data_IF_256793713559
#
_entry.id   IF_256793713559
#
_cell.length_a   1.000
_cell.length_b   1.000
_cell.length_c   1.000
_cell.angle_alpha   90.00
_cell.angle_beta   90.00
_cell.angle_gamma   90.00
#
_symmetry.space_group_name_H-M   'P 1'
#
loop_
_entity.id
_entity.type
_entity.pdbx_description
1 polymer ?
#
# COMPACT_ATOMS: atom_id res chain seq x y z
N UNK A 1 3.25 73.33 -28.14
CA UNK A 1 3.45 71.91 -27.07
C UNK A 1 2.19 72.10 -26.07
N UNK A 2 1.08 71.55 -25.96
CA UNK A 2 1.28 69.74 -25.89
C UNK A 2 -0.31 69.57 -25.86
N UNK A 3 -0.82 69.18 -26.95
CA UNK A 3 -1.50 67.55 -26.29
C UNK A 3 -1.83 66.80 -25.47
N UNK A 4 -3.12 67.22 -24.78
CA UNK A 4 -3.57 65.69 -24.79
C UNK A 4 -4.70 65.60 -23.52
N UNK A 5 -6.29 65.38 -23.71
CA UNK A 5 -7.47 65.55 -23.43
C UNK A 5 -7.07 64.03 -22.59
N UNK A 6 -7.97 63.53 -21.65
CA UNK A 6 -9.06 62.62 -21.30
C UNK A 6 -8.79 62.24 -19.70
N UNK A 7 -9.37 62.49 -18.85
CA UNK A 7 -10.54 61.92 -17.40
C UNK A 7 -10.58 60.46 -17.88
N UNK A 8 -10.34 59.66 -16.28
CA UNK A 8 -11.13 58.55 -15.99
C UNK A 8 -10.88 58.65 -14.26
N UNK A 9 -11.42 59.21 -14.06
CA UNK A 9 -12.76 58.47 -13.10
C UNK A 9 -12.22 57.51 -11.46
N UNK A 10 -12.42 58.50 -10.52
CA UNK A 10 -12.28 58.28 -9.17
C UNK A 10 -13.51 56.80 -8.72
N UNK A 11 -12.88 56.09 -8.43
CA UNK A 11 -14.01 55.31 -7.44
C UNK A 11 -12.55 54.50 -6.91
N UNK A 12 -13.62 54.14 -5.41
CA UNK A 12 -12.86 53.66 -4.28
C UNK A 12 -12.72 52.06 -4.41
N UNK A 13 -11.30 51.77 -4.14
CA UNK A 13 -11.07 50.19 -3.70
C UNK A 13 -11.64 49.93 -2.15
N UNK A 14 -12.36 49.72 -1.72
CA UNK A 14 -12.48 49.03 -0.45
C UNK A 14 -11.52 47.87 -0.39
N UNK A 15 -10.46 48.30 0.54
CA UNK A 15 -9.33 47.17 0.77
C UNK A 15 -10.05 45.80 1.70
N UNK A 16 -10.57 44.75 1.05
CA UNK A 16 -11.24 43.82 1.13
C UNK A 16 -10.44 42.47 0.95
N UNK A 17 -9.72 41.77 1.92
CA UNK A 17 -9.19 40.59 2.36
C UNK A 17 -8.81 40.29 0.73
N UNK A 18 -7.76 40.23 0.91
CA UNK A 18 -6.81 39.24 -0.49
C UNK A 18 -4.99 38.30 0.70
N UNK A 19 -6.33 38.13 2.15
CA UNK A 19 -5.15 37.34 2.96
C UNK A 19 -5.43 36.11 3.45
N UNK A 20 -7.03 35.35 2.70
CA UNK A 20 -7.71 34.16 3.18
C UNK A 20 -7.71 33.30 1.68
N UNK A 21 -6.69 33.05 0.62
CA UNK A 21 -6.65 32.11 -0.46
C UNK A 21 -5.59 31.74 -0.66
N UNK A 22 -4.45 32.00 0.39
CA UNK A 22 -3.05 31.22 0.53
C UNK A 22 -3.41 29.90 1.12
N UNK A 23 -3.86 29.98 2.02
CA UNK A 23 -4.13 29.32 3.33
C UNK A 23 -5.41 28.11 2.93
N UNK A 24 -5.93 27.83 2.18
CA UNK A 24 -6.65 26.22 1.91
C UNK A 24 -6.88 25.48 0.58
N UNK A 25 -5.01 25.76 0.32
CA UNK A 25 -4.43 24.51 -0.71
C UNK A 25 -3.56 23.80 -0.04
N UNK A 26 -3.63 23.58 0.78
CA UNK A 26 -3.06 22.59 1.80
C UNK A 26 -4.03 22.00 2.66
N UNK A 27 -4.11 20.66 2.61
CA UNK A 27 -4.79 19.53 2.85
C UNK A 27 -6.42 19.16 2.31
N UNK A 28 -6.18 19.01 1.60
CA UNK A 28 -6.75 17.80 0.48
C UNK A 28 -5.62 16.50 -0.29
N UNK A 29 -4.50 16.84 0.65
CA UNK A 29 -3.25 16.22 0.15
C UNK A 29 -3.48 14.66 0.62
N UNK A 30 -4.37 13.96 -0.38
CA UNK A 30 -4.20 12.32 -0.71
C UNK A 30 -3.84 11.51 0.98
N UNK A 31 -5.19 11.09 1.69
CA UNK A 31 -5.41 10.77 2.44
C UNK A 31 -5.47 8.64 1.89
N UNK A 32 -6.18 9.00 0.60
CA UNK A 32 -5.98 7.55 -0.02
C UNK A 32 -4.59 6.93 -0.59
N UNK A 33 -3.96 7.88 -1.15
CA UNK A 33 -2.52 7.71 -0.94
C UNK A 33 -1.56 7.29 0.13
N UNK A 34 -1.98 7.61 0.80
CA UNK A 34 -1.54 7.24 2.34
C UNK A 34 -1.55 5.94 2.53
N UNK A 35 -3.35 5.38 3.02
CA UNK A 35 -4.28 4.35 3.22
C UNK A 35 -3.22 3.31 1.98
N UNK A 36 -3.42 3.43 0.84
CA UNK A 36 -3.01 2.43 -0.27
C UNK A 36 -1.75 2.08 0.16
N UNK A 37 -0.75 2.82 0.29
CA UNK A 37 0.63 2.88 0.68
C UNK A 37 0.96 1.73 1.60
N UNK A 38 0.41 2.32 2.78
CA UNK A 38 0.13 1.54 4.18
C UNK A 38 -0.32 -0.25 4.16
N UNK A 39 -1.35 -0.13 3.17
CA UNK A 39 -1.80 -1.35 2.49
C UNK A 39 -0.57 -2.07 1.89
N UNK A 40 0.15 -1.54 0.85
CA UNK A 40 1.18 -2.35 0.87
C UNK A 40 2.59 -2.78 1.05
N UNK A 41 2.94 -1.73 2.43
CA UNK A 41 3.74 -2.31 3.13
C UNK A 41 3.89 -3.64 3.80
N UNK A 42 2.50 -3.69 4.80
CA UNK A 42 2.00 -4.88 5.40
C UNK A 42 1.88 -5.90 5.09
N UNK A 43 0.90 -6.13 3.16
CA UNK A 43 0.96 -6.96 1.93
C UNK A 43 2.58 -7.33 1.69
N UNK A 44 3.35 -6.70 1.73
CA UNK A 44 4.37 -6.52 1.18
C UNK A 44 5.95 -7.33 1.67
N UNK A 45 5.33 -7.16 3.49
CA UNK A 45 6.00 -7.75 4.62
C UNK A 45 6.00 -9.42 5.06
N UNK A 46 4.20 -9.34 4.58
CA UNK A 46 3.88 -10.54 4.90
C UNK A 46 4.62 -11.55 3.68
N UNK A 47 4.58 -10.86 2.71
CA UNK A 47 4.86 -11.66 1.21
C UNK A 47 6.28 -12.01 1.20
N UNK A 48 7.29 -11.53 1.83
CA UNK A 48 8.59 -11.22 2.13
C UNK A 48 9.14 -12.39 3.30
N UNK A 49 8.27 -11.97 4.11
CA UNK A 49 8.04 -13.10 4.93
C UNK A 49 8.18 -14.82 4.90
N UNK A 50 6.58 -14.70 3.88
CA UNK A 50 6.34 -15.79 3.27
C UNK A 50 7.23 -16.84 2.89
N UNK A 51 7.98 -16.07 1.76
CA UNK A 51 8.95 -16.12 0.76
C UNK A 51 10.05 -16.70 1.08
N UNK A 52 10.73 -15.98 1.84
CA UNK A 52 11.73 -16.34 3.14
C UNK A 52 11.65 -17.91 3.23
N UNK A 53 10.20 -17.88 4.03
CA UNK A 53 9.76 -19.22 4.98
C UNK A 53 10.11 -20.34 3.17
N UNK A 54 9.42 -20.03 2.31
CA UNK A 54 9.42 -21.21 1.08
C UNK A 54 10.60 -21.39 0.98
N UNK A 55 11.77 -20.15 0.38
CA UNK A 55 13.34 -20.63 0.11
C UNK A 55 13.93 -21.68 1.09
N UNK A 56 13.79 -21.05 3.12
CA UNK A 56 14.03 -21.75 3.51
C UNK A 56 13.88 -23.60 3.75
N UNK A 57 12.52 -23.45 3.30
CA UNK A 57 12.07 -24.74 3.42
C UNK A 57 13.04 -25.95 1.75
N UNK A 58 12.78 -25.13 1.09
CA UNK A 58 12.92 -25.60 -0.52
C UNK A 58 14.75 -25.95 -0.53
N UNK A 59 15.37 -24.52 0.62
CA UNK A 59 16.84 -25.50 0.74
C UNK A 59 16.91 -26.31 1.52
N UNK A 60 16.31 -26.83 2.38
CA UNK A 60 16.34 -27.51 3.39
C UNK A 60 16.79 -27.21 4.74
N UNK A 61 16.60 -26.02 5.19
CA UNK A 61 17.07 -25.40 6.28
C UNK A 61 17.11 -25.57 7.41
N UNK A 62 17.76 -25.76 8.20
CA UNK A 62 17.83 -26.76 9.55
C UNK A 62 17.08 -26.45 10.65
N UNK A 63 16.22 -27.03 10.99
CA UNK A 63 15.79 -26.19 11.80
C UNK A 63 15.51 -26.57 13.37
N UNK A 64 16.55 -26.43 13.55
CA UNK A 64 17.79 -26.17 15.14
C UNK A 64 18.44 -24.76 15.03
N UNK A 65 18.06 -24.37 14.10
CA UNK A 65 18.77 -22.60 13.77
C UNK A 65 17.57 -21.67 14.11
N UNK A 66 17.72 -20.69 15.50
CA UNK A 66 16.83 -20.10 15.76
C UNK A 66 16.37 -18.92 15.13
N UNK A 67 17.12 -18.70 14.28
CA UNK A 67 16.86 -17.78 12.92
C UNK A 67 15.90 -18.60 12.00
N UNK A 68 16.05 -19.54 11.54
CA UNK A 68 15.04 -20.48 10.67
C UNK A 68 13.23 -20.70 11.81
N UNK A 69 14.34 -21.20 13.35
CA UNK A 69 12.31 -21.84 13.39
C UNK A 69 11.69 -20.29 14.05
N UNK A 70 12.34 -19.01 13.82
CA UNK A 70 11.97 -17.71 14.19
C UNK A 70 10.83 -17.41 13.23
N UNK A 71 11.39 -17.32 11.67
CA UNK A 71 10.74 -17.16 10.27
C UNK A 71 9.54 -18.32 10.39
N UNK A 72 9.73 -19.28 10.60
CA UNK A 72 8.48 -20.11 10.29
C UNK A 72 7.39 -20.15 11.33
N UNK A 73 8.06 -20.03 12.69
CA UNK A 73 6.65 -19.59 13.80
C UNK A 73 6.21 -18.24 13.24
N UNK A 74 6.64 -17.16 13.08
CA UNK A 74 6.09 -16.27 12.48
C UNK A 74 5.45 -15.90 11.37
N UNK A 75 6.14 -16.27 9.95
CA UNK A 75 5.30 -16.61 8.80
C UNK A 75 4.30 -17.66 9.13
N UNK A 76 4.13 -18.72 9.84
CA UNK A 76 3.10 -19.88 9.91
C UNK A 76 2.03 -19.41 10.61
N UNK A 77 1.20 -18.47 11.01
CA UNK A 77 0.20 -17.84 11.15
C UNK A 77 -0.29 -17.45 10.27
N UNK A 78 0.20 -16.74 8.87
CA UNK A 78 -0.29 -16.47 7.75
C UNK A 78 -0.11 -17.45 6.69
N UNK A 79 0.48 -18.28 6.89
CA UNK A 79 0.29 -19.66 5.89
C UNK A 79 -0.80 -20.77 7.01
N UNK A 80 -1.23 -20.66 7.85
CA UNK A 80 -1.97 -21.47 8.96
C UNK A 80 -3.58 -22.22 7.86
N UNK A 81 -4.15 -20.34 7.12
CA UNK A 81 -5.66 -21.01 6.90
C UNK A 81 -4.94 -21.88 5.52
N UNK A 82 -4.03 -21.85 4.81
CA UNK A 82 -3.66 -22.60 3.88
C UNK A 82 -3.30 -23.46 3.88
N UNK A 83 -2.98 -24.19 4.84
CA UNK A 83 -2.43 -25.31 5.22
C UNK A 83 -3.18 -26.77 4.60
N UNK A 84 -3.11 -27.45 3.98
CA UNK A 84 -3.46 -28.81 3.64
C UNK A 84 -4.87 -28.67 2.17
N UNK A 85 -4.70 -27.55 1.45
CA UNK A 85 -5.67 -26.88 0.65
C UNK A 85 -4.95 -27.71 -1.02
N UNK A 86 -3.69 -27.76 -0.60
CA UNK A 86 -2.74 -28.55 -2.04
C UNK A 86 -1.89 -29.71 -1.23
N UNK A 87 -1.35 -30.65 -1.56
CA UNK A 87 -0.41 -31.37 -1.53
C UNK A 87 1.23 -30.65 -1.61
N UNK A 88 1.78 -31.27 -0.41
CA UNK A 88 3.39 -30.60 -0.16
C UNK A 88 4.14 -31.68 -0.51
N UNK A 89 5.04 -31.60 -2.18
CA UNK A 89 5.42 -32.57 -2.48
C UNK A 89 7.11 -32.17 -1.78
N UNK A 90 7.82 -33.03 -1.06
CA UNK A 90 8.77 -33.52 -0.23
C UNK A 90 9.62 -34.35 -1.06
N UNK A 91 11.02 -34.02 -0.70
CA UNK A 91 12.01 -34.78 -1.19
C UNK A 91 13.08 -34.57 -0.33
N UNK A 92 13.54 -35.92 0.91
CA UNK A 92 14.80 -35.73 1.38
C UNK A 92 14.65 -34.79 2.46
N UNK A 93 15.32 -33.67 2.89
CA UNK A 93 15.25 -32.54 3.76
C UNK A 93 15.03 -31.10 2.88
N UNK A 94 14.58 -31.05 1.25
CA UNK A 94 13.81 -29.88 0.73
C UNK A 94 12.69 -30.43 0.62
N UNK A 95 11.59 -29.41 1.18
CA UNK A 95 9.96 -29.47 0.80
C UNK A 95 9.17 -28.11 0.56
N UNK A 96 8.45 -28.89 -0.23
CA UNK A 96 7.98 -27.41 -0.94
C UNK A 96 6.37 -27.13 -0.46
N UNK A 97 6.18 -25.69 0.64
CA UNK A 97 5.55 -25.48 1.05
C UNK A 97 4.43 -24.43 0.06
N UNK A 98 3.88 -25.61 -0.18
CA UNK A 98 2.45 -25.19 -0.97
C UNK A 98 1.45 -24.16 -0.07
N UNK A 99 0.96 -24.28 0.76
CA UNK A 99 0.19 -23.49 1.76
C UNK A 99 0.87 -21.94 1.88
N UNK A 100 2.30 -21.71 2.04
CA UNK A 100 3.24 -20.78 1.98
C UNK A 100 2.57 -20.00 0.41
N UNK A 101 3.13 -20.63 -0.55
CA UNK A 101 2.91 -20.23 -1.88
C UNK A 101 1.09 -19.36 -2.03
N UNK A 102 0.03 -20.19 -2.08
CA UNK A 102 -1.07 -20.03 -2.21
C UNK A 102 -1.14 -18.96 -1.07
N UNK A 103 -0.82 -19.04 0.09
CA UNK A 103 -1.14 -17.61 1.39
C UNK A 103 -0.21 -16.03 0.34
N UNK A 104 0.97 -16.24 -0.31
CA UNK A 104 1.67 -15.37 -1.31
C UNK A 104 0.43 -15.18 -2.12
N UNK A 105 0.17 -15.50 -2.94
CA UNK A 105 -0.98 -15.50 -3.84
C UNK A 105 -2.40 -14.98 -4.07
N UNK A 106 -3.12 -15.36 -2.44
CA UNK A 106 -3.69 -14.59 -1.54
C UNK A 106 -3.65 -13.21 -0.97
N UNK A 107 -3.16 -12.79 -0.49
CA UNK A 107 -2.59 -11.60 0.41
C UNK A 107 -2.43 -10.92 -0.46
N UNK A 108 -1.29 -10.74 -1.96
CA UNK A 108 -0.73 -10.22 -2.93
C UNK A 108 -2.45 -10.14 -3.74
N UNK A 109 -3.57 -10.70 -3.94
CA UNK A 109 -4.96 -10.53 -4.70
C UNK A 109 -5.67 -9.47 -3.57
N UNK A 110 -5.59 -10.01 -2.32
CA UNK A 110 -6.64 -9.15 -0.91
C UNK A 110 -5.83 -7.69 -1.34
N UNK A 111 -4.57 -7.06 -1.21
CA UNK A 111 -3.67 -5.95 -0.98
C UNK A 111 -4.38 -5.16 -2.72
N UNK A 112 -3.85 -6.07 -3.60
CA UNK A 112 -4.22 -5.29 -4.86
C UNK A 112 -5.83 -5.38 -4.83
N UNK A 113 -7.03 -6.07 -4.30
CA UNK A 113 -8.40 -5.42 -4.25
C UNK A 113 -8.64 -4.33 -3.59
N UNK A 114 -7.98 -4.12 -2.38
CA UNK A 114 -8.47 -3.34 -1.11
C UNK A 114 -7.92 -1.79 -1.74
N UNK A 115 -6.86 -2.03 -2.36
CA UNK A 115 -6.52 -0.98 -3.04
C UNK A 115 -7.32 -0.11 -4.44
N UNK A 116 -7.58 -1.20 -5.14
CA UNK A 116 -8.59 -0.64 -6.05
C UNK A 116 -9.90 -0.24 -5.36
N UNK A 117 -10.10 -0.25 -4.77
CA UNK A 117 -11.92 -0.10 -3.66
C UNK A 117 -11.43 1.16 -3.46
N UNK A 118 -10.13 2.05 -2.81
CA UNK A 118 -10.08 3.17 -2.63
C UNK A 118 -9.97 4.10 -3.89
N UNK A 119 -9.79 3.36 -5.24
CA UNK A 119 -9.21 4.36 -5.70
C UNK A 119 -10.59 4.42 -6.43
N UNK A 120 -11.66 3.90 -6.36
CA UNK A 120 -13.19 3.79 -7.25
C UNK A 120 -13.45 4.87 -6.24
N UNK A 121 -13.63 4.26 -4.81
CA UNK A 121 -14.18 5.50 -4.49
C UNK A 121 -14.16 7.17 -4.26
N UNK A 122 -12.87 7.76 -4.86
CA UNK A 122 -12.19 8.82 -5.04
C UNK A 122 -12.83 9.51 -6.76
N UNK A 123 -13.80 8.47 -6.88
CA UNK A 123 -14.00 9.02 -8.57
C UNK A 123 -15.31 9.67 -8.67
N UNK A 124 -16.48 9.82 -7.22
CA UNK A 124 -17.18 9.73 -7.75
C UNK A 124 -17.60 11.52 -6.77
N UNK A 125 -17.61 12.68 -7.53
CA UNK A 125 -18.60 13.98 -6.69
C UNK A 125 -18.07 14.95 -8.64
N UNK A 126 -18.55 14.36 -9.57
CA UNK A 126 -18.89 15.67 -10.36
C UNK A 126 -19.97 15.03 -11.03
N UNK A 127 -21.60 15.68 -10.74
CA UNK A 127 -22.75 15.75 -11.48
C UNK A 127 -23.25 17.71 -10.96
#
# INVERSE_FOLDING_TARGET
>A
MEQKTTSTVVRDEPVATSVTEADRTVEKTNSSVVAARVVWYIVGFILVLLAIRVILFLLGANQGSAFVDFIYAISGVFAAPFTGIFPAPTYGKFFFDTASVVAMVVYALVGWGITKLFTLTHRDTTV
#
